data_IF_982429835836
#
_entry.id   IF_982429835836
#
_cell.length_a   1.000
_cell.length_b   1.000
_cell.length_c   1.000
_cell.angle_alpha   90.00
_cell.angle_beta   90.00
_cell.angle_gamma   90.00
#
_symmetry.space_group_name_H-M   'P 1'
#
loop_
_entity.id
_entity.type
_entity.pdbx_description
1 polymer ?
#
# COMPACT_ATOMS: atom_id res chain seq x y z
N UNK A 1 34.17 12.14 15.96
CA UNK A 1 33.64 11.45 14.63
C UNK A 1 32.11 11.68 13.80
N UNK A 2 32.82 12.34 12.98
CA UNK A 2 31.28 12.62 11.91
C UNK A 2 30.16 11.13 11.95
N UNK A 3 30.30 10.43 11.99
CA UNK A 3 29.18 9.11 12.63
C UNK A 3 28.67 8.84 13.85
N UNK A 4 29.08 9.51 14.60
CA UNK A 4 28.24 9.60 15.83
C UNK A 4 27.29 10.95 15.90
N UNK A 5 27.28 12.19 16.00
CA UNK A 5 27.02 12.58 15.65
C UNK A 5 25.34 12.50 14.79
N UNK A 6 25.76 11.66 13.75
CA UNK A 6 24.26 11.45 12.59
C UNK A 6 23.80 10.43 13.41
N UNK A 7 24.53 9.29 14.43
CA UNK A 7 23.76 8.33 14.77
C UNK A 7 23.19 9.11 15.61
N UNK A 8 23.35 10.06 16.37
CA UNK A 8 22.80 10.62 17.57
C UNK A 8 21.46 11.19 16.63
N UNK A 9 21.64 12.20 16.19
CA UNK A 9 20.48 13.05 15.21
C UNK A 9 19.63 11.91 14.57
N UNK A 10 19.96 10.77 14.08
CA UNK A 10 18.95 10.06 13.49
C UNK A 10 18.28 9.12 14.73
N UNK A 11 18.58 9.23 15.83
CA UNK A 11 18.22 8.42 17.18
C UNK A 11 17.68 9.68 18.02
N UNK A 12 17.86 10.52 17.64
CA UNK A 12 17.08 11.46 18.47
C UNK A 12 15.37 11.73 17.59
N UNK A 13 15.42 11.82 16.55
CA UNK A 13 14.56 12.73 16.16
C UNK A 13 13.62 11.11 15.11
N UNK A 14 14.06 10.26 15.10
CA UNK A 14 13.46 9.13 14.75
C UNK A 14 13.47 8.90 13.14
N UNK A 15 15.37 9.28 12.45
CA UNK A 15 15.13 9.36 11.31
C UNK A 15 16.05 7.45 11.35
N UNK A 16 15.16 6.46 10.54
CA UNK A 16 16.00 5.19 10.53
C UNK A 16 17.46 5.56 9.71
N UNK A 17 17.99 4.70 10.01
CA UNK A 17 19.37 4.76 9.34
C UNK A 17 19.80 4.62 8.05
N UNK A 18 18.70 3.60 7.40
CA UNK A 18 18.58 3.56 5.87
C UNK A 18 18.20 4.93 5.41
N UNK A 19 17.87 6.17 5.76
CA UNK A 19 17.64 7.07 5.34
C UNK A 19 18.83 7.67 5.01
N UNK A 20 19.82 7.76 5.70
CA UNK A 20 21.20 8.06 5.16
C UNK A 20 21.56 7.72 4.03
N UNK A 21 20.98 6.57 3.48
CA UNK A 21 20.84 5.96 2.47
C UNK A 21 20.44 6.69 0.79
N UNK A 22 19.75 7.43 0.64
CA UNK A 22 18.68 8.30 0.04
C UNK A 22 19.64 9.32 -0.71
N UNK A 23 19.49 9.33 -1.98
CA UNK A 23 20.27 10.49 -2.93
C UNK A 23 20.27 11.80 -2.94
N UNK A 24 18.99 12.08 -2.35
CA UNK A 24 18.61 13.56 -1.78
C UNK A 24 18.99 13.50 -0.63
N UNK A 25 18.75 12.91 0.50
CA UNK A 25 19.26 12.82 1.68
C UNK A 25 20.97 13.19 1.85
N UNK A 26 21.57 12.36 0.75
CA UNK A 26 22.91 13.05 0.71
C UNK A 26 23.74 14.17 -0.07
N UNK A 27 22.50 14.07 -0.83
CA UNK A 27 22.38 15.57 -2.04
C UNK A 27 22.39 17.06 -1.15
N UNK A 28 21.32 16.69 -0.02
CA UNK A 28 20.72 17.88 0.55
C UNK A 28 22.66 18.06 1.81
N UNK A 29 23.17 17.03 2.17
CA UNK A 29 24.37 17.06 3.32
C UNK A 29 25.65 17.92 2.05
N UNK A 30 25.18 17.14 1.16
CA UNK A 30 26.77 18.14 0.12
C UNK A 30 26.66 19.62 -0.27
N UNK A 31 25.52 19.65 -0.76
CA UNK A 31 24.68 20.98 -0.67
C UNK A 31 25.42 21.57 0.64
N UNK A 32 24.90 21.27 2.07
CA UNK A 32 25.33 22.17 2.96
C UNK A 32 26.72 22.22 3.53
N UNK A 33 27.71 21.01 3.13
CA UNK A 33 29.01 21.12 3.10
C UNK A 33 29.93 22.30 2.33
N UNK A 34 28.96 21.95 0.91
CA UNK A 34 29.86 23.49 -0.08
C UNK A 34 29.33 24.74 0.49
N UNK A 35 28.47 24.80 0.89
CA UNK A 35 27.97 26.05 1.72
C UNK A 35 28.64 26.64 2.79
N UNK A 36 29.34 25.72 3.85
CA UNK A 36 30.52 25.91 4.99
C UNK A 36 29.47 26.27 6.16
N UNK A 37 30.82 26.67 6.84
CA UNK A 37 30.28 26.74 8.41
C UNK A 37 29.34 28.35 8.18
N UNK A 38 28.54 28.72 9.09
CA UNK A 38 27.38 29.87 9.36
C UNK A 38 26.41 29.78 8.49
N UNK A 39 26.49 28.78 7.49
CA UNK A 39 25.09 29.00 6.86
C UNK A 39 23.87 28.93 7.86
N UNK A 40 23.08 29.23 7.14
CA UNK A 40 21.04 29.67 8.35
C UNK A 40 20.70 28.47 7.48
N UNK A 41 20.55 27.51 8.67
CA UNK A 41 19.71 26.25 8.28
C UNK A 41 18.45 26.64 7.89
N UNK A 42 17.70 26.13 7.10
CA UNK A 42 16.08 26.52 6.74
C UNK A 42 15.21 25.82 7.89
N UNK A 43 14.33 27.01 7.97
CA UNK A 43 13.25 26.70 9.23
C UNK A 43 11.91 25.88 8.06
N UNK A 44 11.12 24.98 9.49
CA UNK A 44 10.09 24.30 9.37
C UNK A 44 8.98 24.96 8.16
N UNK A 45 9.06 26.68 8.55
CA UNK A 45 8.01 27.32 7.38
C UNK A 45 8.58 27.41 6.09
N UNK A 46 9.95 27.57 5.71
CA UNK A 46 10.61 27.36 4.57
C UNK A 46 10.46 26.44 3.93
N UNK A 47 10.65 25.17 4.50
CA UNK A 47 10.49 23.88 4.12
C UNK A 47 9.16 23.50 3.67
N UNK A 48 8.16 23.55 4.99
CA UNK A 48 7.09 23.21 4.02
C UNK A 48 6.20 24.46 3.77
N UNK A 49 7.12 25.84 3.20
CA UNK A 49 6.04 26.42 2.65
C UNK A 49 6.64 27.16 1.14
N UNK A 50 7.56 27.84 0.92
CA UNK A 50 8.50 28.36 -0.15
C UNK A 50 8.83 27.25 -0.99
N UNK A 51 10.20 26.55 0.10
CA UNK A 51 10.26 25.65 -0.72
C UNK A 51 9.71 24.24 -0.89
N UNK A 52 8.69 24.00 -0.72
CA UNK A 52 7.75 22.96 -0.81
C UNK A 52 7.22 23.66 -2.35
N UNK A 53 6.48 24.38 -2.35
CA UNK A 53 6.11 25.45 -3.41
C UNK A 53 7.12 25.65 -4.63
N UNK A 54 8.20 25.51 -4.31
CA UNK A 54 9.45 25.57 -5.33
C UNK A 54 9.38 23.89 -5.83
N UNK A 55 9.67 22.87 -4.97
CA UNK A 55 9.44 21.58 -5.69
C UNK A 55 8.48 21.34 -6.19
N UNK A 56 7.04 22.02 -6.10
CA UNK A 56 6.11 21.50 -6.92
C UNK A 56 5.88 22.06 -8.35
N UNK A 57 6.30 23.33 -7.99
CA UNK A 57 6.35 23.47 -9.49
C UNK A 57 7.80 23.36 -10.23
N UNK A 58 8.58 22.93 -9.31
CA UNK A 58 9.71 21.80 -10.53
C UNK A 58 9.08 20.57 -10.76
N UNK A 59 8.33 19.73 -10.35
CA UNK A 59 7.47 18.57 -10.75
C UNK A 59 6.70 18.94 -11.68
N UNK A 60 5.99 20.08 -11.31
CA UNK A 60 4.88 20.66 -12.59
C UNK A 60 5.78 20.59 -14.20
N UNK A 61 6.98 21.07 -14.10
CA UNK A 61 7.22 21.54 -15.26
C UNK A 61 7.73 20.51 -15.80
N UNK A 62 8.14 19.15 -15.01
CA UNK A 62 8.61 17.99 -15.26
C UNK A 62 7.77 17.11 -16.17
N UNK A 63 6.25 17.21 -15.19
CA UNK A 63 4.88 16.54 -15.82
C UNK A 63 4.59 17.63 -17.19
N UNK A 64 4.87 18.53 -17.25
CA UNK A 64 4.68 19.42 -18.61
C UNK A 64 5.26 18.95 -20.09
N UNK A 65 6.19 18.06 -19.84
CA UNK A 65 6.94 17.73 -20.64
C UNK A 65 6.20 16.34 -21.20
N UNK A 66 5.96 15.72 -20.25
CA UNK A 66 5.42 13.98 -20.21
C UNK A 66 4.01 14.18 -20.82
N UNK A 67 3.45 15.47 -20.79
CA UNK A 67 1.79 16.09 -21.61
C UNK A 67 2.05 16.02 -22.86
N UNK A 68 3.36 16.17 -23.38
CA UNK A 68 3.78 16.63 -25.08
C UNK A 68 3.44 15.35 -26.06
N UNK A 69 3.49 14.08 -25.18
CA UNK A 69 2.65 12.86 -26.05
C UNK A 69 1.99 12.37 -25.41
N UNK A 70 1.18 13.05 -24.65
CA UNK A 70 -0.94 12.83 -24.87
C UNK A 70 -1.21 12.21 -25.64
N UNK A 71 -0.95 13.23 -27.14
CA UNK A 71 -2.01 13.41 -28.42
C UNK A 71 -1.40 11.75 -29.26
N UNK A 72 0.09 11.60 -29.22
CA UNK A 72 0.36 10.60 -29.69
C UNK A 72 0.25 9.26 -29.32
N UNK A 73 0.22 8.88 -28.14
CA UNK A 73 0.40 7.94 -27.06
C UNK A 73 -0.77 7.94 -26.28
N UNK A 74 -1.85 8.75 -26.36
CA UNK A 74 -3.26 8.67 -25.52
C UNK A 74 -2.62 8.45 -24.16
N UNK A 75 -3.82 8.45 -23.50
CA UNK A 75 -3.88 8.36 -21.62
C UNK A 75 -4.41 7.53 -21.29
N UNK A 76 -3.47 6.56 -20.40
CA UNK A 76 -4.50 6.08 -19.44
C UNK A 76 -4.86 6.87 -18.33
N UNK A 77 -6.13 6.86 -17.35
CA UNK A 77 -6.50 7.38 -16.50
C UNK A 77 -6.71 6.77 -15.21
N UNK A 78 -6.13 6.29 -14.15
CA UNK A 78 -6.11 5.33 -13.05
C UNK A 78 -7.32 5.86 -12.11
N UNK A 79 -8.06 5.84 -11.69
CA UNK A 79 -8.88 6.04 -10.42
C UNK A 79 -9.02 5.33 -8.96
N UNK A 80 -8.42 5.69 -8.14
CA UNK A 80 -9.13 5.02 -6.60
C UNK A 80 -9.11 5.28 -5.29
N UNK A 81 -9.75 4.70 -4.78
CA UNK A 81 -10.50 5.43 -3.41
C UNK A 81 -10.20 4.82 -2.37
N UNK A 82 -9.54 5.08 -1.50
CA UNK A 82 -9.38 4.91 -0.17
C UNK A 82 -9.84 5.21 0.84
N UNK A 83 -10.50 4.58 2.14
CA UNK A 83 -11.20 5.20 3.37
C UNK A 83 -9.82 4.60 4.31
N UNK A 84 -9.24 5.93 5.38
CA UNK A 84 -8.50 5.25 6.27
C UNK A 84 -9.30 5.07 7.57
N UNK A 85 -8.27 4.20 8.73
CA UNK A 85 -8.60 4.11 9.94
C UNK A 85 -9.26 5.45 10.70
N UNK A 86 -9.15 6.48 10.23
CA UNK A 86 -9.47 7.36 10.85
C UNK A 86 -10.79 7.84 10.08
N UNK A 87 -11.84 7.38 9.24
CA UNK A 87 -13.01 7.36 8.07
C UNK A 87 -12.19 8.86 7.23
N UNK A 88 -11.05 9.37 6.99
CA UNK A 88 -11.05 10.33 6.27
C UNK A 88 -10.75 9.07 4.71
N UNK A 89 -11.28 10.00 3.91
CA UNK A 89 -11.93 9.29 2.46
C UNK A 89 -11.09 10.05 1.51
N UNK A 90 -10.62 9.67 0.64
CA UNK A 90 -9.33 10.42 -0.46
C UNK A 90 -10.14 9.42 -1.95
N UNK A 91 -10.09 10.03 -2.94
CA UNK A 91 -10.24 9.77 -4.40
C UNK A 91 -8.21 10.48 -4.88
N UNK A 92 -7.92 9.36 -5.28
CA UNK A 92 -6.73 9.64 -6.13
C UNK A 92 -6.72 9.05 -7.77
N UNK A 93 -5.97 10.30 -8.62
CA UNK A 93 -6.12 10.29 -10.03
C UNK A 93 -4.84 10.31 -10.02
N UNK A 94 -4.23 9.02 -11.23
CA UNK A 94 -2.88 9.03 -11.39
C UNK A 94 -2.83 8.61 -13.24
N UNK A 95 -1.80 9.27 -13.48
CA UNK A 95 -1.50 9.35 -15.14
C UNK A 95 -0.59 8.33 -15.93
N UNK A 96 -0.81 7.43 -16.92
CA UNK A 96 -0.01 6.54 -17.43
C UNK A 96 -0.21 7.35 -19.10
N UNK A 97 1.14 7.62 -19.39
CA UNK A 97 1.31 8.00 -20.91
C UNK A 97 2.81 7.24 -21.31
N UNK A 98 3.42 7.07 -22.47
CA UNK A 98 4.84 7.16 -22.96
C UNK A 98 5.70 6.33 -22.10
N UNK A 99 4.51 5.10 -21.39
CA UNK A 99 5.67 4.43 -20.06
C UNK A 99 5.72 5.05 -18.74
N UNK A 100 5.33 6.36 -18.66
CA UNK A 100 5.50 6.85 -17.67
C UNK A 100 4.55 7.34 -16.96
N UNK A 101 4.17 6.66 -15.69
CA UNK A 101 2.81 7.19 -14.01
C UNK A 101 3.68 8.15 -13.41
N UNK A 102 2.42 9.05 -12.79
CA UNK A 102 2.44 10.08 -12.56
C UNK A 102 1.50 10.46 -11.50
N UNK A 103 1.20 11.46 -10.48
CA UNK A 103 0.43 11.72 -10.00
C UNK A 103 -0.31 12.58 -10.38
N UNK A 104 -1.73 12.84 -10.87
CA UNK A 104 -2.42 13.99 -11.35
C UNK A 104 -2.77 14.72 -10.03
N UNK A 105 -3.59 14.46 -9.65
CA UNK A 105 -4.72 15.05 -8.32
C UNK A 105 -5.24 13.96 -7.30
N UNK A 106 -5.61 14.37 -6.03
CA UNK A 106 -6.22 14.04 -5.37
C UNK A 106 -7.57 15.01 -4.83
N UNK A 107 -8.35 14.05 -4.25
CA UNK A 107 -9.53 14.95 -3.93
C UNK A 107 -10.00 14.15 -2.32
N UNK A 108 -10.01 14.78 -1.63
CA UNK A 108 -10.75 14.52 -0.06
C UNK A 108 -12.05 14.69 -0.32
N UNK A 109 -12.73 13.30 -0.29
CA UNK A 109 -13.87 12.68 0.22
C UNK A 109 -14.45 11.96 1.10
N UNK A 110 -13.80 12.76 2.86
CA UNK A 110 -14.22 12.60 3.40
C UNK A 110 -15.81 12.78 4.06
N UNK A 111 -16.07 13.81 3.31
CA UNK A 111 -17.52 14.29 3.91
C UNK A 111 -18.50 14.10 2.53
N UNK A 112 -18.15 13.04 1.60
CA UNK A 112 -18.98 12.90 0.60
C UNK A 112 -19.68 11.35 0.82
N UNK A 113 -20.55 11.15 0.38
CA UNK A 113 -21.50 10.15 -0.52
C UNK A 113 -20.42 9.72 -1.47
N UNK A 114 -20.15 8.88 -1.79
CA UNK A 114 -19.16 8.09 -2.87
C UNK A 114 -19.84 7.63 -4.03
N UNK A 115 -21.36 7.89 -4.51
CA UNK A 115 -22.03 7.16 -5.07
C UNK A 115 -21.08 7.07 -6.60
N UNK A 116 -22.28 6.46 -7.54
CA UNK A 116 -21.92 6.74 -9.08
C UNK A 116 -22.08 7.92 -9.69
N UNK A 117 -22.94 8.80 -8.99
CA UNK A 117 -23.06 10.12 -9.74
C UNK A 117 -21.90 11.55 -8.99
N UNK A 118 -21.42 11.41 -8.14
CA UNK A 118 -20.67 11.77 -7.39
C UNK A 118 -19.04 11.25 -8.03
N UNK A 119 -19.05 10.02 -8.41
CA UNK A 119 -17.88 9.38 -8.65
C UNK A 119 -17.36 9.73 -10.28
N UNK A 120 -19.00 9.22 -11.01
CA UNK A 120 -18.83 10.50 -12.76
C UNK A 120 -18.46 12.02 -12.85
N UNK A 121 -18.94 12.40 -11.54
CA UNK A 121 -18.58 13.54 -11.87
C UNK A 121 -17.54 14.32 -11.46
N UNK A 122 -16.23 13.90 -10.84
CA UNK A 122 -15.02 13.72 -10.46
C UNK A 122 -14.24 13.13 -11.35
N UNK A 123 -14.61 12.09 -12.22
CA UNK A 123 -13.53 11.13 -13.01
C UNK A 123 -13.74 12.22 -14.55
N UNK A 124 -15.17 12.62 -14.74
CA UNK A 124 -15.52 13.76 -15.52
C UNK A 124 -14.65 15.03 -15.64
N UNK A 125 -14.51 15.53 -14.51
CA UNK A 125 -13.89 16.94 -14.24
C UNK A 125 -12.18 16.71 -14.88
N UNK A 126 -11.72 15.26 -14.28
CA UNK A 126 -10.48 15.21 -14.47
C UNK A 126 -10.30 14.34 -15.99
N UNK A 127 -11.25 13.19 -16.53
CA UNK A 127 -11.00 13.24 -18.06
C UNK A 127 -11.14 14.84 -18.86
N UNK A 128 -11.88 16.05 -18.50
CA UNK A 128 -11.98 16.63 -19.25
C UNK A 128 -10.67 18.05 -18.76
N UNK A 129 -9.97 17.88 -17.47
CA UNK A 129 -8.66 18.46 -17.51
C UNK A 129 -7.65 17.82 -18.47
N UNK A 130 -7.77 16.40 -18.60
CA UNK A 130 -6.79 15.57 -19.61
C UNK A 130 -6.60 16.47 -21.43
N UNK A 131 -8.07 16.93 -21.65
CA UNK A 131 -8.63 16.49 -22.98
C UNK A 131 -8.98 14.98 -23.14
N UNK A 132 -10.26 15.35 -22.92
CA UNK A 132 -11.21 13.82 -23.44
C UNK A 132 -10.49 13.20 -24.81
N UNK A 133 -10.01 13.86 -25.77
CA UNK A 133 -9.35 13.23 -26.99
C UNK A 133 -8.10 12.77 -26.75
N UNK A 134 -7.63 13.22 -25.71
CA UNK A 134 -6.20 12.30 -25.26
C UNK A 134 -6.69 11.16 -24.27
N UNK A 135 -7.55 11.06 -23.13
CA UNK A 135 -7.85 9.97 -22.75
C UNK A 135 -8.42 8.77 -23.69
N UNK A 136 -7.64 7.13 -23.92
CA UNK A 136 -8.27 6.20 -24.48
C UNK A 136 -8.77 5.36 -23.39
N UNK A 137 -8.14 5.67 -22.00
CA UNK A 137 -9.11 4.51 -21.09
C UNK A 137 -8.65 4.78 -19.80
N UNK A 138 -9.57 4.37 -18.85
CA UNK A 138 -9.85 4.62 -17.29
C UNK A 138 -10.19 3.42 -17.09
N UNK A 139 -9.14 3.05 -15.73
CA UNK A 139 -9.52 2.38 -14.94
C UNK A 139 -9.56 2.67 -13.29
N UNK A 140 -10.49 1.81 -13.31
CA UNK A 140 -11.13 2.13 -11.79
C UNK A 140 -11.24 0.72 -11.07
N UNK A 141 -11.19 1.09 -9.31
CA UNK A 141 -11.57 -0.53 -8.83
C UNK A 141 -12.94 -1.13 -9.38
N UNK A 142 -13.03 -2.13 -8.57
CA UNK A 142 -14.76 -2.99 -9.20
C UNK A 142 -16.03 -3.06 -8.53
N UNK A 143 -15.65 -1.66 -7.98
CA UNK A 143 -16.65 -1.14 -7.05
C UNK A 143 -18.40 -1.19 -7.99
N UNK A 144 -19.65 -1.16 -7.31
CA UNK A 144 -20.38 -1.17 -7.94
C UNK A 144 -20.62 0.60 -8.70
N UNK A 145 -20.38 1.26 -7.56
CA UNK A 145 -20.45 2.48 -7.98
C UNK A 145 -19.30 3.17 -9.27
N UNK A 146 -18.56 2.48 -8.54
CA UNK A 146 -17.58 3.05 -10.06
C UNK A 146 -17.69 2.56 -11.78
N UNK A 147 -18.16 0.78 -11.32
CA UNK A 147 -18.66 0.43 -12.31
C UNK A 147 -19.59 1.37 -13.16
N UNK A 148 -20.97 1.45 -12.69
CA UNK A 148 -21.64 2.53 -12.81
C UNK A 148 -21.66 3.87 -13.31
N UNK A 149 -20.67 4.03 -12.46
CA UNK A 149 -19.68 5.70 -13.10
C UNK A 149 -19.04 5.53 -14.67
N UNK A 150 -18.49 4.68 -14.50
CA UNK A 150 -17.77 4.42 -15.68
C UNK A 150 -18.13 3.99 -16.79
N UNK A 151 -19.52 3.00 -16.84
CA UNK A 151 -20.79 2.71 -17.90
C UNK A 151 -21.12 3.78 -18.32
N UNK A 152 -21.73 5.45 -17.70
CA UNK A 152 -21.82 6.25 -17.99
C UNK A 152 -20.68 6.84 -18.55
N UNK A 153 -20.13 6.75 -18.49
CA UNK A 153 -18.51 7.50 -18.83
C UNK A 153 -18.21 7.04 -20.09
N UNK A 154 -18.18 5.59 -20.74
CA UNK A 154 -17.92 5.22 -22.10
C UNK A 154 -19.68 5.38 -22.49
N UNK A 155 -20.50 5.77 -22.61
CA UNK A 155 -21.33 6.09 -23.29
C UNK A 155 -21.77 7.39 -23.83
N UNK A 156 -21.04 8.19 -22.70
CA UNK A 156 -21.36 9.47 -23.40
C UNK A 156 -19.67 9.90 -24.00
N UNK A 157 -18.57 9.04 -24.15
CA UNK A 157 -17.29 8.96 -24.62
C UNK A 157 -16.75 7.59 -25.13
N UNK A 158 -17.37 6.98 -26.25
CA UNK A 158 -17.08 5.76 -26.72
C UNK A 158 -16.13 5.17 -26.88
N UNK A 159 -14.57 5.91 -27.84
CA UNK A 159 -13.78 6.01 -27.76
C UNK A 159 -12.70 5.88 -26.41
N UNK A 160 -13.26 6.13 -25.35
CA UNK A 160 -12.69 6.15 -23.86
C UNK A 160 -12.79 3.98 -23.74
N UNK A 161 -12.17 3.31 -23.32
CA UNK A 161 -12.05 1.88 -22.80
C UNK A 161 -12.61 2.11 -21.35
N UNK A 162 -13.38 1.25 -20.58
CA UNK A 162 -13.26 1.21 -19.00
C UNK A 162 -12.73 -0.58 -19.00
N UNK A 163 -11.88 -0.46 -18.05
CA UNK A 163 -11.06 -1.88 -17.43
C UNK A 163 -11.02 -1.56 -16.20
N UNK A 164 -11.91 -3.23 -15.28
CA UNK A 164 -11.44 -2.79 -13.82
C UNK A 164 -10.27 -3.06 -13.80
N UNK A 165 -9.54 -2.55 -12.31
CA UNK A 165 -8.07 -2.54 -11.56
C UNK A 165 -7.75 -4.35 -12.05
N UNK A 166 -6.83 -4.79 -12.26
CA UNK A 166 -6.43 -6.15 -12.62
C UNK A 166 -6.58 -6.67 -11.00
N UNK A 167 -5.48 -5.83 -10.08
CA UNK A 167 -5.43 -5.78 -9.12
C UNK A 167 -5.96 -6.31 -8.06
N UNK A 168 -7.18 -5.45 -7.70
CA UNK A 168 -8.58 -5.48 -7.20
C UNK A 168 -9.38 -6.82 -8.11
N UNK A 169 -8.94 -7.09 -9.11
CA UNK A 169 -9.94 -8.49 -10.06
C UNK A 169 -9.42 -9.90 -9.31
N UNK A 170 -8.07 -9.88 -9.30
CA UNK A 170 -7.43 -10.82 -8.94
C UNK A 170 -7.85 -10.94 -7.73
N UNK A 171 -7.98 -10.28 -6.63
CA UNK A 171 -8.16 -10.27 -5.34
C UNK A 171 -9.28 -10.99 -5.14
N UNK A 172 -10.30 -10.33 -5.75
CA UNK A 172 -11.65 -10.73 -5.82
C UNK A 172 -11.80 -12.19 -6.36
N UNK A 173 -11.12 -12.88 -7.16
CA UNK A 173 -10.90 -14.28 -7.96
C UNK A 173 -10.28 -14.98 -6.55
N UNK A 174 -9.16 -14.33 -5.39
CA UNK A 174 -8.80 -15.42 -4.72
C UNK A 174 -9.59 -15.43 -3.57
N UNK A 175 -10.89 -14.01 -3.53
CA UNK A 175 -12.07 -14.32 -2.68
C UNK A 175 -12.71 -15.51 -2.89
N UNK A 176 -12.88 -15.63 -4.37
CA UNK A 176 -14.31 -16.48 -4.44
C UNK A 176 -13.80 -18.11 -4.53
N UNK A 177 -12.50 -18.16 -5.03
CA UNK A 177 -11.52 -19.33 -4.57
C UNK A 177 -11.55 -19.75 -3.07
N UNK A 178 -11.24 -19.00 -2.14
CA UNK A 178 -11.13 -19.30 -0.52
C UNK A 178 -12.84 -19.53 -0.01
N UNK A 179 -13.99 -19.54 -0.89
CA UNK A 179 -14.99 -19.76 -0.37
C UNK A 179 -15.33 -21.34 -0.52
N UNK A 180 -14.41 -21.83 -1.87
CA UNK A 180 -14.17 -23.39 -1.59
C UNK A 180 -14.73 -24.17 -0.45
N UNK A 181 -14.85 -25.42 0.37
CA UNK A 181 -15.16 -26.19 1.46
C UNK A 181 -14.24 -26.17 2.06
N UNK A 182 -13.17 -26.91 1.05
CA UNK A 182 -11.43 -27.14 1.66
C UNK A 182 -10.79 -26.08 1.68
N UNK A 183 -10.43 -25.04 0.81
CA UNK A 183 -10.06 -23.74 1.08
C UNK A 183 -10.42 -23.20 2.61
N UNK A 184 -11.32 -22.75 2.39
CA UNK A 184 -11.79 -22.25 3.48
C UNK A 184 -12.00 -22.80 4.84
N UNK A 185 -11.79 -24.12 4.80
CA UNK A 185 -11.63 -24.47 6.03
C UNK A 185 -10.11 -24.62 6.03
N UNK A 186 -9.28 -24.63 5.15
CA UNK A 186 -7.71 -24.47 5.64
C UNK A 186 -7.87 -22.88 5.93
N UNK A 187 -8.33 -22.19 5.14
CA UNK A 187 -8.22 -20.82 5.90
C UNK A 187 -8.31 -20.39 7.11
N UNK A 188 -9.94 -20.85 7.77
CA UNK A 188 -10.23 -20.81 9.08
C UNK A 188 -9.41 -21.32 10.24
N UNK A 189 -8.95 -22.34 9.56
CA UNK A 189 -7.58 -22.58 10.55
C UNK A 189 -6.27 -22.09 11.04
N UNK A 190 -5.97 -22.02 9.64
CA UNK A 190 -4.76 -20.84 9.63
C UNK A 190 -5.00 -19.51 10.29
N UNK A 191 -6.26 -18.92 10.27
CA UNK A 191 -6.66 -17.69 10.75
C UNK A 191 -6.83 -17.91 12.73
N UNK A 192 -7.30 -19.24 12.70
CA UNK A 192 -7.52 -19.28 14.27
C UNK A 192 -6.49 -20.07 14.92
N UNK A 193 -4.84 -20.81 14.01
CA UNK A 193 -3.51 -20.50 14.50
C UNK A 193 -2.73 -18.91 14.43
N UNK A 194 -3.07 -18.44 13.59
CA UNK A 194 -2.65 -17.08 13.81
C UNK A 194 -3.34 -16.00 14.74
N UNK A 195 -4.22 -15.95 15.19
CA UNK A 195 -4.69 -15.19 16.10
C UNK A 195 -4.09 -15.57 17.29
N UNK A 196 -4.12 -17.16 17.63
CA UNK A 196 -3.57 -17.82 18.67
C UNK A 196 -2.10 -17.48 18.68
N UNK A 197 -0.91 -17.23 18.09
CA UNK A 197 -0.02 -17.01 17.61
C UNK A 197 0.42 -15.58 18.33
N UNK A 198 -0.56 -14.80 17.94
CA UNK A 198 -0.38 -13.25 17.87
C UNK A 198 -1.33 -12.29 19.41
N UNK A 199 -2.75 -13.27 19.92
CA UNK A 199 -2.72 -13.00 21.09
C UNK A 199 -2.27 -13.19 22.78
N UNK A 200 -0.86 -13.63 22.53
CA UNK A 200 -0.12 -13.32 23.77
C UNK A 200 1.45 -12.77 23.14
N UNK A 201 1.95 -11.91 23.88
CA UNK A 201 3.45 -11.58 23.22
C UNK A 201 4.40 -12.20 23.95
N UNK A 202 4.34 -13.46 24.76
CA UNK A 202 5.16 -14.72 25.00
C UNK A 202 5.15 -15.63 23.75
N UNK A 203 3.95 -16.06 23.10
CA UNK A 203 3.79 -17.02 22.46
C UNK A 203 4.67 -16.42 21.22
N UNK A 204 3.97 -15.17 20.56
CA UNK A 204 4.60 -14.45 19.35
C UNK A 204 5.96 -14.66 19.44
N UNK A 205 7.01 -13.90 20.22
CA UNK A 205 8.30 -13.83 20.81
C UNK A 205 9.01 -15.10 20.52
N UNK A 206 8.09 -16.44 21.25
CA UNK A 206 8.71 -17.27 21.27
C UNK A 206 8.56 -17.68 19.35
N UNK A 207 7.68 -17.59 18.93
CA UNK A 207 7.45 -18.32 17.40
C UNK A 207 8.40 -17.79 16.87
N UNK A 208 8.85 -16.21 17.06
CA UNK A 208 9.20 -15.39 15.81
C UNK A 208 10.97 -16.08 16.03
N UNK A 209 11.54 -16.58 17.46
CA UNK A 209 12.25 -16.94 17.67
C UNK A 209 12.77 -18.00 16.79
N UNK A 210 11.94 -19.07 16.65
CA UNK A 210 11.92 -20.13 16.36
C UNK A 210 11.75 -20.34 14.47
N UNK A 211 11.39 -19.65 14.59
CA UNK A 211 11.04 -19.60 12.82
C UNK A 211 12.24 -18.46 12.15
N UNK A 212 13.05 -17.41 12.91
CA UNK A 212 14.13 -16.48 12.57
C UNK A 212 13.28 -15.36 12.18
N UNK A 213 12.21 -15.31 11.78
CA UNK A 213 11.46 -13.75 11.49
C UNK A 213 10.11 -13.72 11.51
N UNK A 214 9.19 -12.45 11.12
CA UNK A 214 8.02 -12.36 11.83
C UNK A 214 6.98 -13.41 10.41
N UNK A 215 5.80 -13.84 10.66
CA UNK A 215 5.11 -14.12 9.34
C UNK A 215 4.36 -13.32 8.71
N UNK A 216 3.65 -13.29 7.93
CA UNK A 216 2.80 -12.40 7.25
C UNK A 216 1.71 -12.54 7.20
N UNK A 217 1.20 -10.90 8.48
CA UNK A 217 -0.09 -11.38 9.22
C UNK A 217 -0.91 -11.17 8.36
N UNK A 218 -2.10 -12.20 8.76
CA UNK A 218 -3.48 -12.14 7.97
C UNK A 218 -3.72 -10.54 8.04
N UNK A 219 -4.42 -10.10 6.46
CA UNK A 219 -5.44 -8.81 6.54
C UNK A 219 -6.78 -8.54 6.33
N UNK A 220 -7.49 -8.79 7.09
CA UNK A 220 -8.87 -9.38 6.66
C UNK A 220 -9.21 -8.42 5.56
N UNK A 221 -8.70 -7.24 4.80
CA UNK A 221 -9.12 -6.17 3.89
C UNK A 221 -8.61 -6.85 2.71
N UNK A 222 -7.83 -7.90 2.14
CA UNK A 222 -7.07 -7.98 0.87
C UNK A 222 -6.97 -9.88 1.28
N UNK A 223 -7.79 -9.97 0.59
CA UNK A 223 -8.38 -11.88 0.42
C UNK A 223 -6.96 -12.41 -0.36
N UNK A 224 -5.64 -12.04 -1.25
CA UNK A 224 -4.51 -12.20 -1.41
C UNK A 224 -3.65 -12.68 0.06
N UNK A 225 -4.07 -11.82 1.35
CA UNK A 225 -3.24 -11.89 2.14
C UNK A 225 -3.52 -13.48 3.12
N UNK A 226 -4.94 -13.73 2.91
CA UNK A 226 -5.15 -15.69 3.24
C UNK A 226 -4.07 -16.35 3.14
N UNK A 227 -3.86 -15.80 1.34
CA UNK A 227 -2.82 -17.13 0.81
C UNK A 227 -1.10 -16.93 0.98
N UNK A 228 -1.11 -15.53 0.96
CA UNK A 228 0.30 -15.37 1.50
C UNK A 228 0.64 -15.78 3.09
N UNK A 229 -0.12 -15.60 3.48
CA UNK A 229 -0.15 -16.09 4.89
C UNK A 229 -0.16 -17.55 4.98
N UNK A 230 -0.88 -18.09 4.52
CA UNK A 230 -0.70 -19.85 4.04
C UNK A 230 0.26 -20.16 3.53
N UNK A 231 1.32 -19.34 2.55
CA UNK A 231 2.59 -19.66 2.11
C UNK A 231 3.76 -19.48 2.82
N UNK A 232 3.30 -18.43 3.49
CA UNK A 232 4.18 -18.31 4.75
C UNK A 232 4.41 -19.32 5.87
N UNK A 233 2.98 -19.70 6.44
CA UNK A 233 2.99 -20.69 6.71
C UNK A 233 3.78 -22.28 6.61
N UNK A 234 3.50 -22.19 5.20
CA UNK A 234 3.95 -23.72 4.79
C UNK A 234 5.40 -23.58 4.41
N UNK A 235 6.20 -22.43 4.33
CA UNK A 235 7.79 -22.07 4.02
C UNK A 235 8.12 -22.65 5.11
N UNK A 236 7.36 -22.38 6.27
CA UNK A 236 7.95 -22.34 7.69
C UNK A 236 7.69 -23.95 8.23
N UNK A 237 6.59 -24.62 7.92
CA UNK A 237 5.94 -25.23 9.03
C UNK A 237 7.30 -26.48 9.40
N UNK A 238 8.39 -27.02 8.92
CA UNK A 238 9.39 -27.85 9.45
C UNK A 238 9.45 -27.07 10.55
N UNK A 239 10.19 -25.48 10.56
CA UNK A 239 10.20 -24.87 12.01
C UNK A 239 9.41 -25.10 12.97
N UNK A 240 8.17 -24.31 12.75
CA UNK A 240 7.00 -24.33 13.39
C UNK A 240 7.16 -25.51 13.96
N UNK A 241 6.90 -27.01 13.60
CA UNK A 241 7.17 -28.29 13.85
C UNK A 241 7.60 -28.94 15.15
N UNK A 242 9.24 -28.49 14.74
CA UNK A 242 10.15 -28.43 15.72
C UNK A 242 10.55 -28.18 17.26
N UNK A 243 9.45 -26.78 16.52
CA UNK A 243 9.48 -25.53 17.94
C UNK A 243 8.42 -26.47 18.88
N UNK A 244 7.00 -26.57 18.26
CA UNK A 244 5.93 -27.19 19.19
C UNK A 244 6.27 -28.62 19.54
N UNK A 245 7.51 -29.15 19.22
CA UNK A 245 7.98 -29.98 19.99
C UNK A 245 9.17 -30.18 21.24
N UNK A 246 9.27 -28.84 20.79
CA UNK A 246 10.18 -28.36 22.07
C UNK A 246 10.11 -28.49 23.65
N UNK A 247 10.84 -28.98 24.27
CA UNK A 247 10.45 -28.98 25.78
C UNK A 247 10.27 -27.72 26.22
N UNK A 248 10.72 -26.45 25.73
CA UNK A 248 10.38 -25.19 25.61
C UNK A 248 9.54 -24.51 25.44
N UNK A 249 8.78 -25.15 24.78
CA UNK A 249 7.27 -24.81 24.24
C UNK A 249 6.03 -25.80 25.67
N UNK A 250 6.35 -26.74 25.31
CA UNK A 250 5.91 -27.89 26.11
C UNK A 250 5.49 -27.54 27.38
N UNK A 251 6.85 -26.92 28.34
CA UNK A 251 6.78 -25.93 29.46
C UNK A 251 5.77 -24.91 29.37
N UNK A 252 5.24 -24.45 28.61
CA UNK A 252 4.38 -23.27 28.34
C UNK A 252 2.95 -23.54 28.70
N UNK A 253 1.99 -22.60 29.52
CA UNK A 253 0.62 -22.51 29.43
C UNK A 253 0.11 -22.60 28.42
N UNK A 254 0.65 -22.32 27.31
CA UNK A 254 0.24 -22.69 25.97
C UNK A 254 -0.07 -24.08 25.34
N UNK A 255 0.85 -24.70 26.06
CA UNK A 255 0.30 -26.36 25.26
C UNK A 255 -0.59 -26.97 26.11
N UNK A 256 -1.25 -26.81 27.18
CA UNK A 256 -2.18 -27.34 27.75
C UNK A 256 -3.66 -27.07 27.00
N UNK A 257 -3.60 -26.18 26.50
CA UNK A 257 -4.92 -25.45 25.62
C UNK A 257 -5.60 -26.34 24.00
N UNK A 258 -6.49 -26.41 24.24
CA UNK A 258 -6.97 -26.74 22.86
C UNK A 258 -6.39 -26.56 21.71
N UNK A 259 -6.02 -25.67 21.51
CA UNK A 259 -5.35 -25.25 20.27
C UNK A 259 -3.60 -25.84 20.16
N UNK A 260 -3.04 -25.73 21.97
CA UNK A 260 -1.60 -26.28 21.54
C UNK A 260 -1.59 -27.49 21.84
N UNK A 261 -2.61 -28.60 21.74
CA UNK A 261 -2.60 -29.77 22.46
C UNK A 261 -2.33 -30.45 21.47
N UNK A 262 -1.49 -31.70 20.19
CA UNK A 262 -1.49 -32.08 19.54
C UNK A 262 -2.59 -33.40 20.14
N UNK A 263 -3.74 -33.54 20.02
CA UNK A 263 -5.30 -34.22 20.49
C UNK A 263 -4.81 -35.28 19.01
N UNK A 264 -4.08 -35.99 19.06
CA UNK A 264 -4.39 -37.21 18.17
C UNK A 264 -5.38 -38.02 18.30
N UNK A 265 -6.62 -37.66 17.63
CA UNK A 265 -7.29 -38.30 17.35
C UNK A 265 -7.38 -39.28 16.35
N UNK A 266 -6.69 -40.44 17.05
CA UNK A 266 -7.08 -41.72 16.43
C UNK A 266 -8.32 -42.29 16.37
#
# INVERSE_FOLDING_TARGET
MIGRAWAKACHAIGIPGRKVDDPYFKAAIMETQKQGVGIKIPTVREIDGKYLDENVKETEKEIEKWKMEWDECGVTLMCDSWTGPMRNSMIIFLVYSGGTMYFLKSIDATDKVQDHQYLLKEIKAVVLKVGYENVVQVVTDNGSNYKKACELLVEEYPHIAWQPCLAHTINLMLKDIGKWDEHAACIKSAQDICSWLYNSNSLHSMMRQAIGEELVKWNATRFGTNYMFLESMFKKKDQFMVWLMSPEFRRTRHFNTEMGSTHSTA
#
